data_IF_892743238062
#
_entry.id   IF_892743238062
#
_cell.length_a   1.000
_cell.length_b   1.000
_cell.length_c   1.000
_cell.angle_alpha   90.00
_cell.angle_beta   90.00
_cell.angle_gamma   90.00
#
_symmetry.space_group_name_H-M   'P 1'
#
loop_
_entity.id
_entity.type
_entity.pdbx_description
1 polymer ?
#
# COMPACT_ATOMS: atom_id res chain seq x y z
N UNK A 1 -38.04 -25.51 24.75
CA UNK A 1 -37.54 -25.41 23.65
C UNK A 1 -36.25 -24.83 23.70
N UNK A 2 -34.68 -25.72 23.19
CA UNK A 2 -34.04 -25.46 22.86
C UNK A 2 -33.36 -24.10 22.34
N UNK A 3 -32.55 -23.18 22.23
CA UNK A 3 -32.34 -22.03 22.32
C UNK A 3 -32.12 -21.73 20.24
N UNK A 4 -32.56 -20.78 19.61
CA UNK A 4 -32.12 -21.15 18.72
C UNK A 4 -30.95 -20.88 18.06
N UNK A 5 -30.38 -22.21 16.82
CA UNK A 5 -28.88 -22.15 16.44
C UNK A 5 -28.59 -20.92 16.16
N UNK A 6 -27.49 -20.29 16.29
CA UNK A 6 -27.24 -19.17 15.85
C UNK A 6 -26.92 -19.27 14.52
N UNK A 7 -27.67 -18.00 14.04
CA UNK A 7 -27.37 -17.97 12.36
C UNK A 7 -25.99 -17.82 11.60
N UNK A 8 -26.04 -19.06 11.01
CA UNK A 8 -24.49 -19.30 10.11
C UNK A 8 -24.28 -17.95 9.98
N UNK A 9 -23.16 -17.39 10.03
CA UNK A 9 -22.56 -16.34 9.68
C UNK A 9 -21.99 -16.24 8.15
N UNK A 10 -23.02 -14.84 7.17
CA UNK A 10 -22.37 -15.00 6.09
C UNK A 10 -21.27 -15.42 6.10
N UNK A 11 -20.30 -16.05 4.52
CA UNK A 11 -19.14 -15.87 4.55
C UNK A 11 -18.71 -14.46 4.03
N UNK A 12 -17.79 -13.97 4.89
CA UNK A 12 -16.92 -12.39 4.30
C UNK A 12 -16.63 -12.32 3.09
N UNK A 13 -16.90 -11.19 2.65
CA UNK A 13 -17.25 -10.48 1.55
C UNK A 13 -15.64 -9.58 1.46
N UNK A 14 -14.61 -9.95 1.63
CA UNK A 14 -13.45 -9.25 1.77
C UNK A 14 -12.97 -8.44 0.37
N UNK A 15 -13.00 -7.23 0.52
CA UNK A 15 -12.09 -7.17 -0.53
C UNK A 15 -11.39 -5.99 0.02
N UNK A 16 -9.81 -5.20 -0.93
CA UNK A 16 -8.79 -4.51 -0.69
C UNK A 16 -8.92 -3.28 -1.63
N UNK A 17 -8.97 -2.13 -1.11
CA UNK A 17 -8.67 -0.48 -2.07
C UNK A 17 -7.58 0.33 -1.08
N UNK A 18 -6.95 1.42 -1.91
CA UNK A 18 -6.77 2.56 -1.47
C UNK A 18 -7.57 3.07 -0.63
N UNK A 19 -7.07 3.46 0.61
CA UNK A 19 -7.70 4.33 1.81
C UNK A 19 -8.36 6.03 1.22
N UNK A 20 -9.98 6.23 0.92
CA UNK A 20 -10.06 7.48 0.74
C UNK A 20 -10.60 7.85 2.13
N UNK A 21 -10.98 9.70 1.85
CA UNK A 21 -11.37 10.30 3.02
C UNK A 21 -12.28 10.24 3.26
N UNK A 22 -13.46 9.69 3.28
CA UNK A 22 -14.68 9.22 3.64
C UNK A 22 -14.53 7.78 4.38
N UNK A 23 -13.21 6.55 4.36
CA UNK A 23 -12.95 5.93 5.40
C UNK A 23 -12.34 6.27 6.46
N UNK A 24 -12.17 7.68 6.51
CA UNK A 24 -10.92 8.26 8.20
C UNK A 24 -11.66 8.19 8.87
N UNK A 25 -13.21 8.48 9.19
CA UNK A 25 -13.49 8.20 10.29
C UNK A 25 -14.00 6.60 10.69
N UNK A 26 -13.91 6.02 10.05
CA UNK A 26 -14.22 4.54 10.68
C UNK A 26 -12.78 4.07 10.83
N UNK A 27 -12.09 4.09 9.72
CA UNK A 27 -10.53 4.03 9.91
C UNK A 27 -9.92 4.51 11.44
N UNK A 28 -10.14 5.57 11.69
CA UNK A 28 -9.25 5.70 13.09
C UNK A 28 -9.82 4.62 14.85
N UNK A 29 -11.14 3.94 14.14
CA UNK A 29 -11.02 2.41 15.05
C UNK A 29 -10.60 1.54 14.93
N UNK A 30 -9.72 1.50 13.78
CA UNK A 30 -8.44 0.30 13.49
C UNK A 30 -6.90 1.28 14.15
N UNK A 31 -6.96 1.67 15.12
CA UNK A 31 -5.61 2.34 15.23
C UNK A 31 -4.98 1.71 16.47
N UNK A 32 -3.94 0.36 15.88
CA UNK A 32 -3.88 0.15 17.25
C UNK A 32 -3.45 0.73 18.79
N UNK A 33 -3.96 -0.21 19.69
CA UNK A 33 -3.64 0.33 21.18
C UNK A 33 -2.30 0.65 21.81
N UNK A 34 -1.18 0.14 21.17
CA UNK A 34 0.12 0.15 21.00
C UNK A 34 0.58 1.63 20.74
N UNK A 35 0.21 2.44 19.84
CA UNK A 35 -0.05 3.24 19.64
C UNK A 35 0.52 4.21 20.87
N UNK A 36 1.59 4.87 21.04
CA UNK A 36 1.89 5.95 21.94
C UNK A 36 1.70 7.31 21.45
N UNK A 37 0.82 7.62 21.24
CA UNK A 37 0.36 8.38 20.49
C UNK A 37 -0.33 9.78 21.38
N UNK A 38 0.14 10.81 22.12
CA UNK A 38 -0.73 11.95 22.74
C UNK A 38 -2.10 12.09 22.30
N UNK A 39 -3.06 12.80 23.22
CA UNK A 39 -4.42 13.15 23.03
C UNK A 39 -4.05 14.25 21.77
N UNK A 40 -3.64 15.13 21.78
CA UNK A 40 -3.02 16.59 21.02
C UNK A 40 -2.48 15.14 19.09
N UNK A 41 -1.98 14.72 19.18
CA UNK A 41 -1.60 14.07 17.78
C UNK A 41 -2.78 13.37 17.77
N UNK A 42 -3.92 12.42 18.39
CA UNK A 42 -4.82 11.92 18.06
C UNK A 42 -5.64 12.63 17.64
N UNK A 43 -5.98 13.71 18.12
CA UNK A 43 -6.87 14.51 18.02
C UNK A 43 -6.52 15.43 16.02
N UNK A 44 -5.29 14.94 15.68
CA UNK A 44 -4.87 15.42 14.84
C UNK A 44 -4.77 14.63 13.34
N UNK A 45 -4.68 12.93 13.55
CA UNK A 45 -5.05 12.12 12.32
C UNK A 45 -6.12 12.25 11.95
N UNK A 46 -7.59 12.53 12.12
CA UNK A 46 -8.15 12.99 11.35
C UNK A 46 -7.77 13.62 9.84
N UNK A 47 -7.46 14.97 10.07
CA UNK A 47 -7.26 15.92 9.08
C UNK A 47 -5.61 15.32 8.81
N UNK A 48 -4.78 14.89 9.06
CA UNK A 48 -3.97 14.15 9.03
C UNK A 48 -3.72 13.34 7.44
N UNK A 49 -5.02 12.00 7.98
CA UNK A 49 -5.13 10.93 6.81
C UNK A 49 -6.01 11.52 5.72
N UNK A 50 -6.69 12.28 5.88
CA UNK A 50 -7.71 13.17 5.20
C UNK A 50 -6.71 13.87 4.05
N UNK A 51 -5.64 14.60 4.27
CA UNK A 51 -4.57 15.57 3.54
C UNK A 51 -3.86 14.52 2.99
N UNK A 52 -3.63 13.30 3.71
CA UNK A 52 -2.18 12.22 2.85
C UNK A 52 -2.77 11.41 2.35
N UNK A 53 -3.93 11.15 2.34
CA UNK A 53 -4.95 9.70 1.62
C UNK A 53 -4.47 9.42 0.14
N UNK A 54 -3.82 10.89 -0.65
CA UNK A 54 -3.73 10.79 -2.22
C UNK A 54 -2.37 11.22 -2.11
N UNK A 55 -1.13 11.20 -0.76
CA UNK A 55 0.10 11.69 -1.03
C UNK A 55 0.66 10.39 -1.77
N UNK A 56 1.36 10.66 -2.73
CA UNK A 56 2.48 9.41 -3.50
C UNK A 56 3.20 8.76 -2.16
N UNK A 57 4.02 9.42 -1.22
CA UNK A 57 4.35 8.79 -0.22
C UNK A 57 3.79 8.08 0.65
N UNK A 58 2.30 8.04 0.74
CA UNK A 58 1.31 7.21 1.79
C UNK A 58 1.11 6.21 1.40
N UNK A 59 0.93 4.96 1.83
CA UNK A 59 0.49 3.40 1.18
C UNK A 59 -0.59 3.69 1.71
N UNK A 60 -1.96 3.74 2.17
CA UNK A 60 -2.95 2.99 3.33
C UNK A 60 -3.97 2.36 2.10
N UNK A 61 -3.88 0.99 3.02
CA UNK A 61 -4.95 -0.20 2.25
C UNK A 61 -6.07 -0.29 3.49
N UNK A 62 -7.24 0.28 3.45
CA UNK A 62 -8.37 -0.47 4.46
C UNK A 62 -8.89 -2.35 3.66
N UNK A 63 -9.42 -2.82 4.70
CA UNK A 63 -9.51 -4.10 4.22
C UNK A 63 -11.04 -4.08 4.54
N UNK A 64 -12.03 -4.18 3.71
CA UNK A 64 -13.59 -3.99 3.75
C UNK A 64 -14.15 -5.81 4.03
N UNK A 65 -15.20 -5.85 4.95
CA UNK A 65 -16.46 -6.86 4.95
C UNK A 65 -17.26 -6.30 3.88
N UNK A 66 -17.71 -6.73 3.49
CA UNK A 66 -19.12 -6.31 2.37
C UNK A 66 -20.29 -6.34 2.80
N UNK A 67 -20.01 -7.36 3.16
CA UNK A 67 -21.63 -8.49 4.18
C UNK A 67 -21.66 -7.80 5.10
N UNK A 68 -20.88 -6.54 5.83
CA UNK A 68 -21.54 -5.86 6.83
C UNK A 68 -22.28 -4.39 6.35
N UNK A 69 -22.61 -4.04 7.63
CA UNK A 69 -23.39 -2.46 7.18
C UNK A 69 -22.23 -1.36 7.38
N UNK A 70 -22.52 -0.21 6.49
CA UNK A 70 -21.77 0.55 6.27
C UNK A 70 -21.36 1.04 8.03
N UNK A 71 -20.08 1.70 8.27
CA UNK A 71 -19.37 2.46 9.28
C UNK A 71 -18.95 1.03 10.49
N UNK A 72 -19.02 -0.28 10.23
CA UNK A 72 -18.58 -1.78 10.25
C UNK A 72 -17.55 -2.47 9.31
N UNK A 73 -17.84 -1.75 8.31
CA UNK A 73 -17.08 -2.80 6.99
C UNK A 73 -15.53 -2.98 7.03
N UNK A 74 -14.72 -2.06 8.02
CA UNK A 74 -13.60 -2.01 7.93
C UNK A 74 -13.21 -2.90 8.69
N UNK A 75 -12.59 -3.65 8.38
CA UNK A 75 -12.24 -5.35 9.43
C UNK A 75 -10.20 -4.79 9.87
N UNK A 76 -9.58 -4.15 8.83
CA UNK A 76 -8.27 -4.24 8.60
C UNK A 76 -8.15 -3.04 8.32
N UNK A 77 -6.69 -2.26 8.50
CA UNK A 77 -6.00 -0.93 8.37
C UNK A 77 -4.55 -1.40 8.42
N UNK A 78 -3.73 -1.53 7.22
CA UNK A 78 -2.36 -1.14 6.93
C UNK A 78 -2.55 0.31 6.49
N UNK A 79 -1.10 1.03 7.08
CA UNK A 79 -0.29 2.45 6.73
C UNK A 79 0.94 2.10 6.54
N UNK A 80 1.77 2.59 5.52
CA UNK A 80 3.21 2.31 5.94
C UNK A 80 3.17 4.13 4.82
N UNK A 81 4.40 4.27 4.90
CA UNK A 81 4.85 5.72 4.83
C UNK A 81 6.38 5.73 3.91
N UNK A 82 6.77 5.93 2.97
CA UNK A 82 7.99 6.33 1.83
C UNK A 82 8.74 7.69 2.78
N UNK A 83 9.97 7.14 3.37
CA UNK A 83 10.50 8.00 4.26
C UNK A 83 12.33 8.23 3.63
N UNK A 84 12.49 9.60 3.15
CA UNK A 84 13.86 9.86 3.28
C UNK A 84 15.08 9.27 4.05
N UNK A 85 15.76 8.06 3.48
CA UNK A 85 16.80 7.50 3.93
C UNK A 85 17.29 7.96 5.14
N UNK A 86 17.85 9.46 5.33
CA UNK A 86 18.53 10.41 6.20
C UNK A 86 17.39 10.63 7.06
N UNK A 87 16.65 11.24 6.85
CA UNK A 87 14.72 11.03 8.14
C UNK A 87 15.07 9.80 8.73
N UNK A 88 14.92 8.32 8.45
CA UNK A 88 15.02 7.51 8.92
C UNK A 88 16.36 7.16 9.51
N UNK A 89 17.28 7.53 9.40
CA UNK A 89 18.37 7.19 10.20
C UNK A 89 18.45 8.18 11.09
N UNK A 90 18.43 9.46 11.10
CA UNK A 90 18.57 10.64 12.13
C UNK A 90 17.08 10.56 13.39
N UNK A 91 15.94 9.80 12.44
CA UNK A 91 15.32 9.21 13.83
C UNK A 91 15.32 8.18 14.63
N UNK A 92 16.23 7.25 14.30
CA UNK A 92 16.71 6.07 14.80
C UNK A 92 17.59 6.79 15.84
N UNK A 93 18.43 7.39 15.75
CA UNK A 93 19.71 8.48 16.21
C UNK A 93 18.66 9.09 17.28
N UNK A 94 17.75 10.15 17.02
CA UNK A 94 17.12 10.78 18.04
C UNK A 94 16.50 10.06 18.79
N UNK A 95 15.61 9.19 18.58
CA UNK A 95 15.17 7.82 19.37
C UNK A 95 15.89 7.32 20.87
N UNK A 96 17.10 6.74 20.16
CA UNK A 96 17.88 5.97 20.67
C UNK A 96 18.52 7.02 21.79
N UNK A 97 19.27 8.74 21.54
CA UNK A 97 19.36 9.47 22.24
C UNK A 97 18.50 9.70 23.37
N UNK A 98 17.45 9.55 23.23
CA UNK A 98 15.99 10.36 24.27
C UNK A 98 15.56 9.17 24.90
N UNK A 99 16.58 7.85 24.80
CA UNK A 99 16.48 6.35 25.82
C UNK A 99 15.13 5.55 25.08
N UNK A 100 14.30 6.75 24.26
CA UNK A 100 12.77 5.92 23.44
C UNK A 100 13.39 4.45 22.48
N UNK A 101 11.99 3.51 22.58
CA UNK A 101 12.15 2.33 22.14
C UNK A 101 11.36 2.78 20.29
N UNK A 102 10.81 1.76 19.99
CA UNK A 102 10.58 1.36 18.78
C UNK A 102 9.31 2.43 18.48
N UNK A 103 7.83 2.21 19.62
CA UNK A 103 7.18 3.10 19.97
C UNK A 103 6.87 4.22 19.45
N UNK A 104 7.99 4.74 20.13
CA UNK A 104 8.58 6.18 20.59
C UNK A 104 8.82 6.53 19.26
N UNK A 105 9.75 6.23 18.10
CA UNK A 105 10.07 6.19 16.86
C UNK A 105 8.65 6.32 15.90
N UNK A 106 7.34 5.30 15.91
CA UNK A 106 6.81 5.73 15.35
C UNK A 106 5.36 7.04 15.95
N UNK A 107 5.61 7.44 17.26
CA UNK A 107 4.80 8.63 17.46
C UNK A 107 5.87 10.02 17.36
N UNK A 108 7.45 9.49 17.08
CA UNK A 108 8.04 10.56 16.47
C UNK A 108 7.88 10.80 14.80
N UNK A 109 7.35 10.15 13.68
CA UNK A 109 7.15 9.78 12.45
C UNK A 109 5.91 10.66 12.87
N UNK A 110 4.86 10.30 13.46
CA UNK A 110 3.29 10.88 13.53
C UNK A 110 3.30 12.69 13.76
N UNK A 111 4.25 12.84 14.87
CA UNK A 111 4.50 14.06 15.37
C UNK A 111 5.01 14.70 13.93
N UNK A 112 6.45 14.40 13.64
CA UNK A 112 6.93 15.27 12.18
C UNK A 112 5.74 15.37 10.94
N UNK A 113 4.92 14.14 10.97
CA UNK A 113 4.05 14.35 9.62
C UNK A 113 2.85 15.44 9.72
N UNK A 114 2.21 15.91 11.50
CA UNK A 114 1.47 16.48 11.79
C UNK A 114 2.02 17.99 11.61
N UNK A 115 3.27 17.92 12.50
CA UNK A 115 3.95 19.26 12.42
C UNK A 115 4.60 19.65 11.12
N UNK A 116 4.28 18.86 10.22
CA UNK A 116 5.16 19.33 8.66
C UNK A 116 6.88 19.00 8.63
N UNK A 117 6.88 18.76 9.76
CA UNK A 117 8.81 19.07 9.69
C UNK A 117 9.22 17.69 8.90
N UNK A 118 8.36 16.85 8.51
CA UNK A 118 8.83 15.85 7.69
C UNK A 118 8.38 15.71 6.50
N UNK A 119 9.00 16.73 5.44
CA UNK A 119 8.99 16.76 4.03
C UNK A 119 8.70 15.47 2.78
N UNK A 120 7.72 14.81 2.75
CA UNK A 120 7.64 13.22 2.34
C UNK A 120 8.16 13.51 0.74
N UNK A 121 8.81 12.80 0.30
CA UNK A 121 8.78 12.54 -1.29
C UNK A 121 7.84 12.37 -2.48
N UNK A 122 8.17 13.41 -2.94
CA UNK A 122 6.92 13.27 -3.94
C UNK A 122 7.04 12.19 -5.13
N UNK A 123 6.01 12.49 -6.61
CA UNK A 123 6.47 11.34 -6.83
C UNK A 123 7.89 11.45 -8.27
N UNK A 124 8.24 12.40 -8.25
CA UNK A 124 9.17 12.87 -9.22
C UNK A 124 10.28 12.21 -7.80
N UNK A 125 10.63 12.54 -7.04
CA UNK A 125 11.41 11.93 -5.72
C UNK A 125 11.76 10.81 -5.86
N UNK A 126 10.63 10.22 -5.47
CA UNK A 126 10.04 8.65 -5.89
C UNK A 126 10.27 7.82 -6.56
N UNK A 127 10.25 8.33 -8.19
CA UNK A 127 10.83 8.38 -9.10
C UNK A 127 12.63 7.96 -9.74
N UNK A 128 12.92 8.83 -8.90
CA UNK A 128 14.33 8.81 -8.72
C UNK A 128 14.69 8.07 -8.29
N UNK A 129 14.41 7.89 -6.93
CA UNK A 129 15.02 6.96 -6.02
C UNK A 129 14.84 5.67 -6.15
N UNK A 130 13.52 5.08 -7.13
CA UNK A 130 12.89 3.65 -7.90
C UNK A 130 14.43 3.36 -8.75
N UNK A 131 14.89 4.77 -9.41
CA UNK A 131 15.30 4.38 -10.72
C UNK A 131 17.21 4.77 -10.35
N UNK A 132 17.33 4.81 -8.41
CA UNK A 132 19.01 4.94 -8.65
C UNK A 132 18.78 3.66 -7.09
N UNK A 133 19.38 3.91 -5.42
CA UNK A 133 18.93 3.13 -4.68
C UNK A 133 18.37 2.31 -4.07
N UNK A 134 17.04 2.95 -4.20
CA UNK A 134 15.40 2.74 -4.23
C UNK A 134 15.18 3.44 -2.63
N UNK A 135 13.70 2.81 -2.66
CA UNK A 135 13.16 3.69 -1.47
C UNK A 135 12.96 2.96 0.30
N UNK A 136 12.63 3.85 1.10
CA UNK A 136 12.75 3.26 2.44
C UNK A 136 11.06 3.26 2.49
N UNK A 137 10.89 1.96 3.22
CA UNK A 137 9.31 1.91 3.79
C UNK A 137 9.35 1.69 5.12
N UNK A 138 8.88 2.62 5.57
CA UNK A 138 8.21 2.78 7.51
C UNK A 138 6.81 2.06 7.42
N UNK A 139 6.11 1.50 8.21
CA UNK A 139 5.03 1.08 8.43
C UNK A 139 4.30 1.19 9.46
N UNK A 140 3.90 2.21 9.65
CA UNK A 140 3.14 3.19 10.59
C UNK A 140 2.48 2.11 11.52
N UNK A 141 1.65 1.71 10.73
CA UNK A 141 0.58 0.19 11.75
C UNK A 141 -0.04 -0.26 10.81
N UNK A 142 0.17 -1.79 11.31
CA UNK A 142 -1.22 -2.47 11.04
C UNK A 142 -2.21 -3.12 12.18
N UNK A 143 -3.20 -2.98 12.08
CA UNK A 143 -4.47 -3.63 12.64
C UNK A 143 -5.53 -4.17 11.95
N UNK A 144 -5.92 -5.09 12.93
CA UNK A 144 -7.73 -5.52 12.38
C UNK A 144 -8.04 -5.57 13.85
N UNK A 145 -10.20 -5.52 13.05
CA UNK A 145 -11.05 -5.52 14.59
C UNK A 145 -10.64 -6.63 15.47
N UNK A 146 -10.75 -8.33 14.84
CA UNK A 146 -10.27 -9.59 15.29
C UNK A 146 -8.79 -9.87 15.61
N UNK A 147 -7.87 -10.61 16.11
CA UNK A 147 -6.59 -10.38 16.53
C UNK A 147 -6.26 -12.19 16.69
N UNK A 148 -7.50 -12.72 16.90
CA UNK A 148 -7.70 -14.20 17.35
C UNK A 148 -7.21 -15.17 16.14
N UNK A 149 -6.14 -15.47 15.97
CA UNK A 149 -5.56 -16.34 14.96
C UNK A 149 -6.45 -18.12 14.90
N UNK A 150 -6.99 -18.25 15.78
CA UNK A 150 -8.05 -19.38 16.08
C UNK A 150 -9.44 -19.33 15.62
N UNK A 151 -9.46 -18.01 15.21
CA UNK A 151 -11.14 -17.42 14.33
C UNK A 151 -10.18 -17.63 12.65
N UNK A 152 -11.41 -17.79 12.26
CA UNK A 152 -11.49 -18.17 10.63
C UNK A 152 -11.35 -16.59 10.06
N UNK A 153 -12.35 -16.47 10.06
CA UNK A 153 -12.66 -14.65 10.21
C UNK A 153 -11.20 -13.62 10.04
N UNK A 154 -10.57 -13.90 11.71
CA UNK A 154 -9.42 -13.36 11.40
C UNK A 154 -8.32 -13.68 10.84
N UNK A 155 -8.39 -14.68 10.39
CA UNK A 155 -7.23 -15.81 9.19
C UNK A 155 -7.43 -14.82 7.92
N UNK A 156 -8.57 -15.15 7.26
CA UNK A 156 -9.59 -14.70 6.37
C UNK A 156 -9.01 -13.03 5.84
N UNK A 157 -9.41 -12.45 6.88
CA UNK A 157 -8.60 -10.47 6.54
C UNK A 157 -6.90 -10.28 6.78
N UNK A 158 -6.18 -11.59 7.52
CA UNK A 158 -4.87 -11.51 7.70
C UNK A 158 -4.18 -12.09 6.19
N UNK A 159 -5.26 -13.29 6.06
CA UNK A 159 -4.79 -13.60 4.54
C UNK A 159 -5.10 -12.19 3.19
N UNK A 160 -5.73 -11.47 3.42
CA UNK A 160 -6.39 -10.54 2.36
C UNK A 160 -5.10 -9.37 2.69
N UNK A 161 -5.02 -9.10 4.26
CA UNK A 161 -3.87 -8.41 4.29
C UNK A 161 -2.24 -8.62 3.96
N UNK A 162 -2.06 -9.69 4.05
CA UNK A 162 -1.03 -10.15 3.21
C UNK A 162 -0.67 -9.53 1.45
N UNK A 163 -2.34 -10.13 0.86
CA UNK A 163 -2.20 -10.03 -0.72
C UNK A 163 -2.25 -8.45 -0.79
N UNK A 164 -3.01 -7.52 0.22
CA UNK A 164 -3.23 -6.40 0.26
C UNK A 164 -1.57 -5.51 0.02
N UNK A 165 -0.88 -5.92 1.31
CA UNK A 165 0.36 -5.66 1.08
C UNK A 165 1.29 -5.76 -0.17
N UNK A 166 1.42 -7.08 -0.88
CA UNK A 166 1.97 -7.12 -1.71
C UNK A 166 1.55 -6.51 -3.02
N UNK A 167 0.36 -5.80 -3.29
CA UNK A 167 -0.09 -5.20 -4.18
C UNK A 167 -0.01 -3.75 -4.05
N UNK A 168 0.12 -3.48 -2.85
CA UNK A 168 0.89 -2.12 -2.56
C UNK A 168 1.67 -1.80 -2.05
N UNK A 169 2.94 -2.73 -2.33
CA UNK A 169 4.62 -1.82 -2.47
C UNK A 169 4.86 -2.68 -3.24
N UNK A 170 4.83 -4.62 -4.11
CA UNK A 170 5.42 -4.75 -5.54
C UNK A 170 5.38 -3.24 -6.57
N UNK A 171 6.97 -3.70 -7.28
CA UNK A 171 7.06 -3.07 -7.92
C UNK A 171 8.28 -2.16 -7.94
N UNK A 172 7.97 -1.08 -6.44
CA UNK A 172 8.86 -0.51 -6.36
C UNK A 172 10.36 -0.86 -6.00
N UNK A 173 11.25 -0.51 -6.27
CA UNK A 173 12.98 -0.66 -6.03
C UNK A 173 13.35 -0.61 -4.14
N UNK A 174 12.56 -1.51 -3.89
CA UNK A 174 12.26 -1.00 -2.02
C UNK A 174 14.34 -1.40 -1.52
N UNK A 175 14.33 -0.27 -1.03
CA UNK A 175 16.00 -0.63 -0.39
C UNK A 175 16.07 -1.12 1.27
N UNK A 176 14.96 -0.44 2.30
CA UNK A 176 14.79 -1.41 2.84
C UNK A 176 13.36 -1.35 3.76
N UNK A 177 13.02 -2.17 4.49
CA UNK A 177 11.39 -1.90 5.02
C UNK A 177 11.77 -1.83 6.63
N UNK A 178 10.92 -0.96 7.29
CA UNK A 178 11.01 -1.51 8.51
C UNK A 178 9.73 -1.18 9.22
N UNK A 179 9.35 -1.63 10.33
CA UNK A 179 7.76 -1.78 11.10
C UNK A 179 8.47 -1.88 12.59
N UNK A 180 7.36 -0.83 13.25
CA UNK A 180 7.55 -1.18 14.94
C UNK A 180 6.56 -2.06 15.09
N UNK A 181 6.74 -3.27 15.85
CA UNK A 181 5.43 -4.07 16.14
C UNK A 181 5.59 -4.71 17.75
N UNK A 182 4.34 -5.17 17.99
CA UNK A 182 4.54 -5.37 19.81
C UNK A 182 5.35 -6.76 19.57
N UNK A 183 6.06 -7.11 20.62
CA UNK A 183 6.57 -8.41 20.47
C UNK A 183 5.75 -9.76 20.63
N UNK A 184 4.42 -9.72 20.63
CA UNK A 184 3.43 -10.62 20.78
C UNK A 184 3.62 -11.08 19.20
N UNK A 185 3.52 -10.09 18.09
CA UNK A 185 3.68 -9.78 16.70
C UNK A 185 5.17 -10.93 15.97
N UNK A 186 6.10 -10.68 16.63
CA UNK A 186 7.16 -11.17 16.08
C UNK A 186 7.20 -12.58 15.35
N UNK A 187 6.42 -13.94 15.82
CA UNK A 187 5.92 -15.25 15.41
C UNK A 187 5.74 -14.68 13.85
N UNK A 188 5.08 -13.50 13.89
CA UNK A 188 4.05 -13.67 12.26
C UNK A 188 5.17 -12.83 11.30
N UNK A 189 5.86 -11.83 11.71
CA UNK A 189 6.94 -10.93 11.02
C UNK A 189 7.73 -11.50 10.78
N UNK A 190 8.18 -12.51 11.33
CA UNK A 190 9.65 -13.34 11.45
C UNK A 190 9.13 -14.42 10.46
N UNK A 191 8.16 -15.19 9.98
CA UNK A 191 7.06 -16.01 9.18
C UNK A 191 6.85 -14.65 7.71
N UNK A 192 6.59 -13.35 8.05
CA UNK A 192 6.89 -12.56 7.07
C UNK A 192 8.22 -12.76 6.60
N UNK A 193 9.15 -12.75 7.00
CA UNK A 193 10.62 -12.50 6.41
C UNK A 193 11.42 -11.35 7.37
N UNK A 194 10.65 -10.87 8.29
CA UNK A 194 11.43 -9.72 8.67
C UNK A 194 12.36 -10.43 10.14
N UNK A 195 13.35 -9.35 10.30
CA UNK A 195 14.23 -10.06 11.71
C UNK A 195 14.08 -8.72 12.24
N UNK A 196 14.33 -8.68 13.79
CA UNK A 196 14.27 -8.20 14.86
C UNK A 196 15.54 -7.18 14.53
N UNK A 197 15.45 -5.36 14.72
CA UNK A 197 16.38 -4.82 14.61
C UNK A 197 16.77 -4.53 15.94
N UNK A 198 18.50 -4.07 16.32
CA UNK A 198 19.37 -4.33 17.22
C UNK A 198 19.47 -2.47 17.49
N UNK A 199 19.30 -1.79 16.59
CA UNK A 199 18.95 -0.36 16.48
C UNK A 199 18.59 0.48 17.43
N UNK A 200 17.21 -0.40 17.98
CA UNK A 200 16.74 0.47 19.15
C UNK A 200 16.32 -0.70 19.90
N UNK A 201 16.23 -0.46 21.08
CA UNK A 201 16.16 -1.58 22.21
C UNK A 201 14.19 -1.83 21.89
N UNK A 202 14.11 -2.81 22.91
CA UNK A 202 12.80 -3.54 22.73
C UNK A 202 12.00 -2.99 24.32
N UNK A 203 11.00 -2.45 24.11
CA UNK A 203 9.92 -1.80 24.74
C UNK A 203 9.71 -0.67 24.96
N UNK A 204 8.70 -0.29 25.29
CA UNK A 204 7.23 -0.68 25.97
C UNK A 204 5.96 -0.50 25.06
N UNK A 205 5.19 -1.50 24.92
CA UNK A 205 3.50 -1.56 25.37
C UNK A 205 2.96 -2.68 25.26
N UNK A 206 1.98 -2.69 25.71
CA UNK A 206 1.36 -3.51 27.56
C UNK A 206 2.96 -4.50 28.06
N UNK A 207 3.04 -5.87 26.68
CA UNK A 207 4.01 -6.63 27.36
C UNK A 207 5.62 -6.47 26.18
N UNK A 208 5.61 -5.27 25.29
CA UNK A 208 7.05 -4.87 24.67
C UNK A 208 6.35 -4.31 23.24
N UNK A 209 7.51 -3.35 22.52
CA UNK A 209 7.42 -3.50 21.45
C UNK A 209 8.83 -2.91 20.54
N UNK A 210 9.47 -3.32 19.64
CA UNK A 210 10.49 -4.14 19.05
C UNK A 210 10.98 -3.23 17.10
N UNK A 211 11.60 -3.05 17.04
CA UNK A 211 11.61 -2.47 15.48
C UNK A 211 12.08 -3.76 14.88
N UNK A 212 11.37 -4.14 13.64
CA UNK A 212 11.67 -5.10 12.26
C UNK A 212 12.05 -4.17 11.78
N UNK A 213 13.23 -5.30 11.00
CA UNK A 213 13.75 -4.84 9.94
C UNK A 213 14.28 -5.50 8.43
N UNK A 214 14.06 -5.28 7.45
CA UNK A 214 14.76 -6.09 6.04
C UNK A 214 15.15 -5.39 5.39
N UNK A 215 16.44 -5.69 4.66
CA UNK A 215 16.95 -5.08 3.71
C UNK A 215 16.73 -5.77 2.21
N UNK A 216 17.08 -4.58 1.32
CA UNK A 216 17.12 -5.50 0.05
C UNK A 216 18.37 -6.63 -0.18
N UNK A 217 19.31 -6.32 0.42
CA UNK A 217 20.22 -7.40 0.25
C UNK A 217 20.50 -8.42 1.14
N UNK A 218 19.36 -8.40 2.55
CA UNK A 218 19.05 -9.56 3.26
C UNK A 218 17.75 -10.00 2.42
N UNK A 219 16.92 -9.56 1.94
CA UNK A 219 15.56 -10.16 1.12
C UNK A 219 16.16 -10.65 -0.35
N UNK A 220 16.87 -10.56 -1.18
CA UNK A 220 17.52 -11.36 -1.94
C UNK A 220 18.44 -12.43 -1.89
N UNK A 221 19.20 -12.56 -0.43
CA UNK A 221 19.69 -13.97 -0.17
C UNK A 221 18.52 -14.87 0.41
N UNK A 222 17.07 -14.67 0.50
CA UNK A 222 16.34 -15.47 1.03
C UNK A 222 15.18 -16.29 -0.40
N UNK A 223 14.74 -17.45 -0.32
CA UNK A 223 14.51 -17.98 -0.97
C UNK A 223 12.86 -17.59 -1.24
N UNK A 224 12.38 -17.66 -2.61
CA UNK A 224 10.61 -16.86 -3.22
C UNK A 224 10.01 -17.32 -2.10
N UNK A 225 9.04 -16.83 -1.65
CA UNK A 225 7.65 -17.41 -1.51
C UNK A 225 7.40 -16.54 0.21
N UNK A 226 8.43 -15.90 1.04
CA UNK A 226 7.60 -14.74 1.98
C UNK A 226 7.08 -13.60 1.79
N UNK A 227 6.40 -13.45 2.42
CA UNK A 227 5.60 -12.13 1.62
C UNK A 227 6.48 -10.74 1.53
N UNK A 228 6.81 -10.83 2.42
CA UNK A 228 7.99 -9.36 2.77
C UNK A 228 9.44 -9.38 1.22
N UNK A 229 9.86 -10.68 0.99
CA UNK A 229 10.59 -11.25 -0.24
C UNK A 229 10.16 -10.62 -1.46
N UNK A 230 8.70 -10.91 -1.25
CA UNK A 230 8.51 -10.45 -2.66
C UNK A 230 8.59 -9.16 -2.93
N UNK A 231 8.22 -8.28 -2.39
CA UNK A 231 7.80 -7.26 -2.49
C UNK A 231 9.07 -6.56 -2.81
N UNK A 232 10.07 -7.10 -2.61
CA UNK A 232 11.70 -6.34 -3.09
C UNK A 232 12.26 -6.81 -3.67
N UNK A 233 11.22 -7.62 -5.11
CA UNK A 233 11.37 -8.10 -6.60
C UNK A 233 11.22 -6.67 -7.34
N UNK A 234 11.94 -6.64 -8.25
CA UNK A 234 12.48 -5.21 -8.86
C UNK A 234 12.66 -5.45 -9.99
N UNK A 235 11.97 -4.98 -11.51
CA UNK A 235 13.30 -4.42 -12.64
C UNK A 235 12.07 -3.43 -12.82
N UNK A 236 12.69 -2.20 -13.95
CA UNK A 236 12.84 -1.27 -14.40
C UNK A 236 11.04 -1.34 -15.07
N UNK A 237 10.55 -0.32 -15.45
CA UNK A 237 9.42 -0.33 -16.15
C UNK A 237 9.78 -0.19 -17.73
N UNK A 238 8.98 -1.15 -18.58
CA UNK A 238 9.04 -1.37 -19.83
C UNK A 238 8.73 -0.17 -20.17
N UNK A 239 7.33 0.11 -20.27
CA UNK A 239 5.99 1.50 -20.98
C UNK A 239 6.64 3.15 -20.79
N UNK A 240 7.20 3.19 -19.63
CA UNK A 240 7.48 4.44 -18.97
C UNK A 240 6.60 5.31 -18.73
N UNK A 241 5.11 4.90 -18.49
CA UNK A 241 3.84 5.52 -18.13
C UNK A 241 4.10 6.85 -17.95
N UNK A 242 3.08 7.55 -18.12
CA UNK A 242 3.22 8.84 -17.54
C UNK A 242 2.50 9.32 -16.05
N UNK A 243 2.72 10.01 -15.13
CA UNK A 243 1.64 10.11 -14.01
C UNK A 243 0.24 9.59 -13.73
N UNK A 244 -0.69 10.34 -14.98
CA UNK A 244 -1.67 10.34 -14.95
C UNK A 244 -2.33 8.56 -15.66
N UNK A 245 -1.69 8.47 -16.30
CA UNK A 245 -1.68 7.05 -16.67
C UNK A 245 -1.48 5.98 -15.81
N UNK A 246 -0.32 6.03 -15.10
CA UNK A 246 -0.23 5.07 -14.08
C UNK A 246 -1.27 5.24 -12.71
N UNK A 247 -1.80 6.60 -12.52
CA UNK A 247 -2.60 6.60 -11.42
C UNK A 247 -3.86 6.12 -11.99
N UNK A 248 -4.60 6.43 -13.46
CA UNK A 248 -5.55 5.21 -14.15
C UNK A 248 -5.64 4.09 -13.67
N UNK A 249 -4.25 3.21 -14.01
CA UNK A 249 -4.48 2.19 -14.00
C UNK A 249 -4.48 1.22 -12.90
N UNK A 250 -3.86 1.77 -11.99
CA UNK A 250 -3.59 1.66 -10.42
C UNK A 250 -5.35 2.07 -9.79
N UNK A 251 -5.93 2.65 -9.77
CA UNK A 251 -7.22 2.85 -9.76
C UNK A 251 -8.12 2.06 -10.46
N UNK A 252 -7.77 1.74 -11.73
CA UNK A 252 -8.51 0.78 -12.34
C UNK A 252 -8.26 -0.64 -12.21
N UNK A 253 -7.41 -1.30 -11.02
CA UNK A 253 -7.49 -2.10 -10.38
C UNK A 253 -7.92 -2.57 -9.18
N UNK A 254 -8.95 -1.81 -8.84
CA UNK A 254 -9.64 -2.08 -7.64
C UNK A 254 -11.01 -1.86 -8.27
N UNK A 255 -11.24 -2.01 -9.55
CA UNK A 255 -13.18 -2.14 -10.52
C UNK A 255 -13.51 -0.53 -10.07
N UNK A 256 -12.97 0.59 -9.95
CA UNK A 256 -13.22 1.60 -9.87
C UNK A 256 -14.64 1.83 -11.24
N UNK A 257 -15.23 2.52 -11.51
CA UNK A 257 -16.29 2.64 -12.73
C UNK A 257 -15.90 3.76 -13.53
N UNK A 258 -15.84 4.19 -14.74
CA UNK A 258 -15.44 5.28 -15.28
C UNK A 258 -15.66 6.31 -14.84
N UNK A 259 -17.03 6.48 -14.28
CA UNK A 259 -17.39 8.46 -13.74
C UNK A 259 -16.75 8.64 -12.03
N UNK A 260 -16.32 6.90 -11.45
CA UNK A 260 -15.47 7.44 -10.79
C UNK A 260 -14.10 7.74 -10.62
N UNK A 261 -13.51 7.12 -11.83
CA UNK A 261 -12.03 7.30 -12.29
C UNK A 261 -12.78 8.87 -12.98
N UNK A 262 -13.19 9.31 -13.47
CA UNK A 262 -13.24 10.67 -14.05
C UNK A 262 -13.05 11.80 -13.15
N UNK A 263 -13.60 11.29 -12.16
CA UNK A 263 -14.18 12.31 -10.51
C UNK A 263 -12.44 12.53 -9.93
N UNK A 264 -11.94 11.24 -9.91
CA UNK A 264 -10.60 11.31 -8.93
C UNK A 264 -9.94 11.67 -9.94
N UNK A 265 -9.66 11.62 -11.35
CA UNK A 265 -8.28 11.96 -11.91
C UNK A 265 -8.14 13.54 -12.61
N UNK A 266 -9.73 13.79 -12.11
CA UNK A 266 -10.27 15.00 -12.89
C UNK A 266 -10.26 15.22 -13.97
N UNK A 267 -10.61 14.58 -14.92
CA UNK A 267 -10.53 14.21 -16.51
C UNK A 267 -12.15 14.51 -16.87
N UNK A 268 -12.14 14.82 -18.05
CA UNK A 268 -13.64 14.68 -18.82
C UNK A 268 -13.70 13.03 -19.60
N UNK A 269 -14.69 13.12 -19.87
CA UNK A 269 -14.81 11.44 -20.54
C UNK A 269 -13.84 11.38 -21.95
N UNK A 270 -13.88 12.49 -22.50
CA UNK A 270 -12.52 12.87 -23.71
C UNK A 270 -11.34 12.72 -22.93
N UNK A 271 -10.99 12.71 -21.79
CA UNK A 271 -9.63 13.30 -21.12
C UNK A 271 -9.43 11.51 -20.90
N UNK A 272 -10.53 10.90 -20.25
CA UNK A 272 -10.04 9.49 -20.10
C UNK A 272 -10.01 8.58 -21.01
N UNK A 273 -10.65 9.10 -22.46
CA UNK A 273 -10.25 8.48 -23.57
C UNK A 273 -9.07 8.14 -24.24
N UNK A 274 -8.55 9.88 -24.37
CA UNK A 274 -7.63 10.15 -24.24
C UNK A 274 -6.11 9.43 -23.58
N UNK A 275 -6.19 9.41 -22.06
CA UNK A 275 -5.45 8.38 -21.44
C UNK A 275 -5.38 7.29 -21.59
N UNK A 276 -6.01 6.75 -22.03
CA UNK A 276 -6.25 5.43 -22.19
C UNK A 276 -5.25 4.99 -24.17
N UNK A 277 -6.09 5.50 -25.13
CA UNK A 277 -5.31 6.05 -25.80
C UNK A 277 -3.92 6.01 -25.76
N UNK A 278 -3.19 6.32 -25.03
CA UNK A 278 -1.49 7.09 -24.97
C UNK A 278 -1.57 5.93 -23.90
N UNK A 279 -2.05 4.97 -23.35
CA UNK A 279 -1.56 3.88 -22.51
C UNK A 279 -1.62 2.89 -23.92
N UNK A 280 -2.41 2.45 -24.95
CA UNK A 280 -2.13 2.16 -25.90
C UNK A 280 -0.89 2.11 -26.85
N UNK A 281 -0.94 3.84 -27.23
CA UNK A 281 0.25 3.90 -28.08
C UNK A 281 1.32 3.57 -27.42
N UNK A 282 1.94 3.75 -26.18
CA UNK A 282 3.02 3.94 -25.75
C UNK A 282 3.54 2.22 -25.21
N UNK A 283 2.62 1.49 -25.45
CA UNK A 283 2.76 -0.05 -24.97
C UNK A 283 2.96 -0.51 -26.83
N UNK A 284 2.35 -0.12 -27.74
CA UNK A 284 2.53 -0.80 -29.42
C UNK A 284 3.89 -0.20 -29.72
N UNK A 285 4.24 0.80 -29.44
CA UNK A 285 5.85 1.59 -29.44
C UNK A 285 6.89 0.69 -29.26
N UNK A 286 6.82 0.07 -27.83
CA UNK A 286 7.51 -0.74 -27.39
C UNK A 286 7.33 -2.16 -27.56
N UNK A 287 6.33 -2.63 -28.19
CA UNK A 287 5.85 -4.17 -27.98
C UNK A 287 4.63 -4.19 -29.41
N UNK A 288 5.23 -3.94 -30.37
CA UNK A 288 3.91 -3.82 -31.31
C UNK A 288 2.98 -4.78 -31.65
N UNK A 289 2.59 -6.41 -30.96
CA UNK A 289 2.45 -7.63 -30.95
C UNK A 289 1.98 -7.79 -29.65
N UNK A 290 2.11 -6.80 -28.75
CA UNK A 290 1.05 -7.32 -27.46
C UNK A 290 -0.46 -7.02 -27.67
N UNK A 291 -1.24 -6.53 -28.69
CA UNK A 291 -2.56 -6.70 -28.50
C UNK A 291 -2.85 -7.93 -30.16
N UNK A 292 -1.52 -8.54 -30.29
CA UNK A 292 -1.91 -9.92 -31.05
C UNK A 292 -1.66 -9.25 -33.00
N UNK A 293 -1.02 -8.95 -33.31
CA UNK A 293 0.00 -8.36 -34.52
C UNK A 293 -1.20 -8.65 -35.96
N UNK A 294 -1.56 -8.00 -36.42
CA UNK A 294 -2.16 -8.23 -37.41
C UNK A 294 -3.76 -8.74 -37.35
N UNK A 295 -4.13 -7.64 -37.44
CA UNK A 295 -5.95 -7.40 -37.85
C UNK A 295 -5.93 -6.07 -38.47
N UNK A 296 -5.58 -5.16 -38.91
CA UNK A 296 -5.23 -4.05 -39.79
C UNK A 296 -5.24 -3.28 -39.06
N UNK A 297 -4.16 -2.39 -38.90
CA UNK A 297 -3.82 -1.08 -39.03
C UNK A 297 -4.57 0.10 -40.18
N UNK A 298 -6.21 -0.36 -40.30
CA UNK A 298 -6.63 0.48 -40.57
C UNK A 298 -7.43 1.42 -39.80
N UNK A 299 -7.27 2.80 -40.38
CA UNK A 299 -7.25 3.85 -39.42
C UNK A 299 -9.06 3.92 -39.91
N UNK A 300 -9.96 3.40 -39.24
CA UNK A 300 -11.35 3.04 -39.95
C UNK A 300 -11.77 2.40 -38.51
N UNK A 301 -13.03 2.88 -37.76
CA UNK A 301 -14.22 2.41 -36.90
C UNK A 301 -13.27 1.59 -35.65
N UNK A 302 -13.34 2.55 -34.71
CA UNK A 302 -13.44 1.77 -32.94
C UNK A 302 -14.81 1.45 -33.09
N UNK A 303 -14.48 -0.13 -33.52
CA UNK A 303 -15.94 -0.90 -33.32
C UNK A 303 -15.83 -1.18 -31.95
N UNK A 304 -16.38 -0.56 -31.15
CA UNK A 304 -16.66 -0.47 -29.32
C UNK A 304 -16.48 -1.57 -28.29
N UNK A 305 -16.17 -2.86 -29.62
CA UNK A 305 -16.39 -4.17 -28.76
C UNK A 305 -14.75 -4.22 -28.65
N UNK A 306 -14.03 -3.93 -29.33
CA UNK A 306 -12.01 -3.90 -29.00
C UNK A 306 -11.74 -3.15 -27.77
N UNK A 307 -12.42 -1.75 -27.73
CA UNK A 307 -11.85 -1.32 -26.60
C UNK A 307 -11.92 -1.69 -25.40
N UNK A 308 -12.80 -2.44 -24.91
CA UNK A 308 -12.81 -3.25 -23.56
C UNK A 308 -11.77 -4.48 -23.59
N UNK A 309 -11.30 -4.88 -24.80
CA UNK A 309 -10.52 -6.09 -24.72
C UNK A 309 -9.05 -5.47 -23.92
N UNK A 310 -8.48 -4.82 -24.90
CA UNK A 310 -7.13 -3.87 -24.77
C UNK A 310 -7.49 -3.41 -23.48
N UNK A 311 -8.46 -2.62 -23.37
CA UNK A 311 -8.08 -2.69 -21.43
C UNK A 311 -8.27 -3.52 -20.38
N UNK A 312 -8.28 -4.92 -20.94
CA UNK A 312 -8.33 -6.22 -19.79
C UNK A 312 -7.16 -6.96 -20.06
N UNK A 313 -6.62 -6.61 -21.07
CA UNK A 313 -4.79 -6.79 -21.67
C UNK A 313 -3.99 -6.35 -20.86
N UNK A 314 -4.33 -4.90 -21.00
CA UNK A 314 -3.52 -3.83 -20.07
C UNK A 314 -3.88 -4.09 -18.46
N UNK A 315 -4.66 -4.12 -17.96
CA UNK A 315 -4.80 -4.42 -16.66
C UNK A 315 -4.45 -6.14 -15.95
N UNK A 316 -4.81 -6.99 -16.85
CA UNK A 316 -4.42 -8.10 -16.68
C UNK A 316 -2.59 -7.87 -16.92
N UNK A 317 -1.69 -7.53 -17.85
CA UNK A 317 -0.57 -7.24 -17.82
C UNK A 317 0.09 -6.34 -16.30
N UNK A 318 -0.15 -5.43 -16.19
CA UNK A 318 -0.08 -4.55 -15.30
C UNK A 318 -0.26 -4.98 -13.47
N UNK A 319 -1.07 -6.05 -13.49
CA UNK A 319 -1.32 -7.22 -12.24
C UNK A 319 -0.20 -7.71 -12.22
N UNK A 320 0.69 -8.14 -13.43
CA UNK A 320 2.19 -9.00 -12.82
C UNK A 320 2.95 -8.28 -13.15
N UNK A 321 3.29 -7.08 -13.30
CA UNK A 321 4.06 -5.85 -13.74
C UNK A 321 3.94 -4.42 -12.80
N UNK A 322 3.68 -4.55 -11.85
CA UNK A 322 3.41 -3.93 -10.52
C UNK A 322 4.76 -2.80 -11.07
N UNK A 323 5.76 -2.92 -11.23
CA UNK A 323 7.05 -1.78 -11.25
C UNK A 323 6.25 -0.88 -12.73
N UNK A 324 5.37 -1.13 -13.45
CA UNK A 324 4.79 0.02 -14.49
C UNK A 324 3.90 0.80 -13.62
N UNK A 325 2.86 0.80 -12.59
CA UNK A 325 2.80 1.64 -11.66
C UNK A 325 2.96 2.64 -10.96
N UNK A 326 4.84 2.21 -10.65
CA UNK A 326 5.56 3.54 -10.08
C UNK A 326 5.87 4.40 -10.65
N UNK A 327 6.26 5.34 -9.98
CA UNK A 327 7.32 6.48 -10.69
C UNK A 327 8.82 5.70 -11.04
N UNK A 328 8.71 6.75 -12.12
CA UNK A 328 10.34 6.49 -12.51
C UNK A 328 10.89 7.18 -12.94
N UNK A 329 11.97 7.89 -12.61
CA UNK A 329 12.82 8.65 -13.58
C UNK A 329 14.63 8.85 -13.58
N UNK A 330 14.61 7.88 -14.40
CA UNK A 330 16.19 7.71 -14.49
C UNK A 330 17.48 9.26 -14.75
#
# INVERSE_FOLDING_TARGET
MPPPAPAAALPARLRQRPLEREDVPEALDLLPPWLLLPPAQRSALPELLSRLCEHPALVAGPIEDLARSPGQRLQGLGVTVILPQAFMAASIAKTLQGGGGAADLVAGVYAALIDGSLDLPDERAIGRANAADGIVFFALHYHQRNMDLQDPQALSVLNMANEAFRVAHSGHRIAAFYQAAPLAHEPYLLAAGQRRSDELPAGAPPDGCALFRITRGEAMAMLPGLTLRHVFEHTPPRFRLSASQRRLLWRSLFDERDDALMRKLDVSVHGLKKLWRGIYERIEDVEPEFFGGDVGIGAGVDDGKRGPEKRRLVLAYVRQRPEELRPWAP
#
